data_IF_999570719384
#
_entry.id   IF_999570719384
#
_cell.length_a   1.000
_cell.length_b   1.000
_cell.length_c   1.000
_cell.angle_alpha   90.00
_cell.angle_beta   90.00
_cell.angle_gamma   90.00
#
_symmetry.space_group_name_H-M   'P 1'
#
loop_
_entity.id
_entity.type
_entity.pdbx_description
1 polymer ?
#
# COMPACT_ATOMS: atom_id res chain seq x y z
N UNK A 1 -3.88 -24.33 -10.39
CA UNK A 1 -3.39 -24.45 -9.21
C UNK A 1 -2.16 -23.38 -9.98
N UNK A 2 -1.42 -22.08 -8.49
CA UNK A 2 -0.37 -21.59 -8.97
C UNK A 2 0.79 -21.84 -8.93
N UNK A 3 1.13 -22.03 -10.50
CA UNK A 3 2.66 -22.39 -10.21
C UNK A 3 3.84 -21.97 -9.75
N UNK A 4 4.78 -22.36 -10.07
CA UNK A 4 6.25 -22.17 -9.22
C UNK A 4 6.47 -20.42 -9.77
N UNK A 5 6.86 -19.28 -9.01
CA UNK A 5 7.26 -17.65 -9.44
C UNK A 5 5.94 -17.07 -9.68
N UNK A 6 4.74 -17.45 -9.59
CA UNK A 6 3.71 -16.72 -10.02
C UNK A 6 3.23 -15.84 -7.96
N UNK A 7 2.88 -14.58 -8.27
CA UNK A 7 2.00 -14.02 -6.84
C UNK A 7 0.99 -14.63 -6.69
N UNK A 8 0.53 -14.72 -5.57
CA UNK A 8 -0.82 -15.61 -4.83
C UNK A 8 -1.61 -14.39 -4.91
N UNK A 9 -2.54 -14.01 -5.64
CA UNK A 9 -3.44 -13.43 -5.84
C UNK A 9 -5.17 -13.66 -5.83
N UNK A 10 -5.76 -12.73 -4.94
CA UNK A 10 -7.30 -13.02 -4.96
C UNK A 10 -7.82 -11.59 -5.26
N UNK A 11 -9.22 -12.17 -6.62
CA UNK A 11 -10.08 -11.36 -7.07
C UNK A 11 -11.29 -11.30 -6.19
N UNK A 12 -11.79 -10.20 -6.91
CA UNK A 12 -13.25 -9.70 -6.39
C UNK A 12 -13.05 -8.71 -4.81
N UNK A 13 -14.58 -8.67 -4.33
CA UNK A 13 -14.79 -8.20 -3.38
C UNK A 13 -14.55 -9.00 -1.63
N UNK A 14 -13.13 -9.81 -1.60
CA UNK A 14 -13.06 -10.48 -0.61
C UNK A 14 -11.93 -10.05 0.44
N UNK A 15 -12.11 -10.23 1.91
CA UNK A 15 -11.02 -9.76 2.76
C UNK A 15 -10.02 -10.79 2.85
N UNK A 16 -8.44 -9.99 3.10
CA UNK A 16 -7.87 -11.08 3.23
C UNK A 16 -6.75 -10.56 5.15
N UNK A 17 -6.87 -11.72 6.28
CA UNK A 17 -6.22 -11.59 6.81
C UNK A 17 -5.10 -12.55 7.09
N UNK A 18 -3.44 -11.21 6.78
CA UNK A 18 -2.46 -11.63 7.00
C UNK A 18 -2.34 -11.65 9.01
N UNK A 19 -1.85 -12.93 9.54
CA UNK A 19 -0.83 -12.83 10.75
C UNK A 19 0.37 -13.37 10.54
N UNK A 20 1.49 -12.49 10.60
CA UNK A 20 2.83 -12.47 10.48
C UNK A 20 3.58 -11.76 11.69
N UNK A 21 4.54 -12.51 12.10
CA UNK A 21 5.19 -11.54 13.49
C UNK A 21 6.34 -10.53 12.84
N UNK A 22 6.59 -9.67 13.73
CA UNK A 22 7.58 -9.02 13.04
C UNK A 22 8.76 -9.22 12.52
N UNK A 23 10.19 -8.90 11.62
CA UNK A 23 10.78 -10.07 10.39
C UNK A 23 10.50 -10.68 9.61
N UNK A 24 9.37 -11.18 9.79
CA UNK A 24 9.06 -12.59 9.05
C UNK A 24 8.46 -12.43 7.25
N UNK A 25 8.62 -10.86 7.15
CA UNK A 25 8.64 -10.71 5.99
C UNK A 25 7.59 -10.41 5.07
N UNK A 26 6.58 -10.06 6.31
CA UNK A 26 4.89 -9.58 5.57
C UNK A 26 5.10 -8.73 4.64
N UNK A 27 6.11 -7.39 5.09
CA UNK A 27 6.31 -6.04 4.25
C UNK A 27 6.43 -6.88 2.62
N UNK A 28 7.55 -7.39 2.83
CA UNK A 28 8.03 -7.69 1.60
C UNK A 28 8.32 -8.78 0.47
N UNK A 29 6.19 -9.70 1.07
CA UNK A 29 5.99 -10.90 0.99
C UNK A 29 4.65 -10.55 0.62
N UNK A 30 3.47 -9.44 0.91
CA UNK A 30 2.55 -9.14 0.52
C UNK A 30 2.26 -7.65 0.05
N UNK A 31 2.95 -6.93 1.61
CA UNK A 31 2.60 -5.20 1.29
C UNK A 31 2.56 -4.92 0.12
N UNK A 32 4.46 -4.87 0.17
CA UNK A 32 5.30 -4.49 -1.48
C UNK A 32 4.57 -4.96 -2.62
N UNK A 33 4.50 -6.25 -2.74
CA UNK A 33 4.24 -6.25 -4.45
C UNK A 33 2.37 -5.91 -4.65
N UNK A 34 1.75 -6.34 -3.30
CA UNK A 34 0.62 -5.30 -3.31
C UNK A 34 0.31 -3.78 -4.18
N UNK A 35 1.10 -2.96 -3.19
CA UNK A 35 1.53 -1.80 -3.78
C UNK A 35 2.32 -1.55 -5.17
N UNK A 36 3.17 -2.16 -5.15
CA UNK A 36 3.81 -2.41 -7.19
C UNK A 36 2.97 -2.52 -7.99
N UNK A 37 2.37 -3.76 -8.01
CA UNK A 37 1.22 -4.32 -9.21
C UNK A 37 -0.23 -4.26 -8.94
N UNK A 38 -0.75 -3.55 -7.64
CA UNK A 38 -2.26 -3.80 -8.03
C UNK A 38 -2.24 -2.22 -8.80
N UNK A 39 -3.55 -2.52 -9.52
CA UNK A 39 -3.55 -1.70 -11.11
C UNK A 39 -4.30 -0.33 -10.14
N UNK A 40 -4.98 -0.37 -9.28
CA UNK A 40 -6.37 0.45 -8.68
C UNK A 40 -5.85 1.12 -7.91
N UNK A 41 -6.72 1.67 -7.30
CA UNK A 41 -6.49 3.02 -6.03
C UNK A 41 -6.14 1.73 -4.97
N UNK A 42 -5.47 2.68 -3.62
CA UNK A 42 -5.04 1.69 -2.09
C UNK A 42 -5.20 2.52 -1.45
N UNK A 43 -5.79 2.57 -0.43
CA UNK A 43 -5.40 3.11 1.13
C UNK A 43 -4.66 2.29 1.97
N UNK A 44 -3.20 3.02 2.61
CA UNK A 44 -2.66 2.61 3.38
C UNK A 44 -2.65 3.16 4.50
N UNK A 45 -2.50 2.12 5.56
CA UNK A 45 -2.51 2.66 6.83
C UNK A 45 -0.75 2.63 7.24
N UNK A 46 0.15 3.53 7.22
CA UNK A 46 1.33 2.96 7.34
C UNK A 46 2.22 4.00 8.21
N UNK A 47 2.11 3.81 9.68
CA UNK A 47 2.35 4.51 10.66
C UNK A 47 3.99 4.88 10.92
N UNK A 48 4.81 4.40 10.03
CA UNK A 48 5.63 4.39 9.51
C UNK A 48 6.80 5.01 9.04
N UNK A 49 5.89 4.99 7.66
CA UNK A 49 6.45 5.40 6.18
C UNK A 49 6.51 4.92 5.83
N UNK A 50 6.70 3.18 5.87
CA UNK A 50 7.74 2.72 5.31
C UNK A 50 7.58 2.49 3.96
N UNK A 51 6.57 2.16 3.83
CA UNK A 51 5.51 1.43 2.44
C UNK A 51 5.52 3.50 1.82
N UNK A 52 5.21 4.32 2.22
CA UNK A 52 4.74 5.45 1.41
C UNK A 52 6.72 5.36 0.91
N UNK A 53 7.65 5.56 1.99
CA UNK A 53 8.90 6.15 1.25
C UNK A 53 9.18 5.05 -0.25
N UNK A 54 8.71 3.63 0.28
CA UNK A 54 9.52 2.57 -0.47
C UNK A 54 8.67 2.63 -1.96
N UNK A 55 6.91 3.44 -2.26
CA UNK A 55 6.68 3.03 -3.38
C UNK A 55 6.24 3.85 -3.80
N UNK A 56 5.39 4.96 -2.86
CA UNK A 56 4.88 6.22 -3.47
C UNK A 56 5.79 6.59 -5.05
N UNK A 57 7.24 6.51 -5.18
CA UNK A 57 7.38 7.47 -6.31
C UNK A 57 6.99 6.39 -7.54
N UNK A 58 7.66 4.69 -7.42
CA UNK A 58 6.77 3.93 -8.07
C UNK A 58 5.45 4.09 -8.76
N UNK A 59 4.17 4.39 -7.73
CA UNK A 59 3.27 4.58 -7.98
C UNK A 59 2.75 5.89 -8.92
N UNK A 60 3.64 6.89 -8.32
CA UNK A 60 3.62 8.50 -9.35
C UNK A 60 3.91 8.33 -10.52
N UNK A 61 5.29 7.50 -11.24
CA UNK A 61 5.86 6.90 -11.79
C UNK A 61 4.81 6.11 -12.88
N UNK A 62 3.98 5.18 -12.66
CA UNK A 62 3.02 4.13 -13.15
C UNK A 62 1.87 5.26 -13.64
N UNK A 63 1.97 6.48 -13.05
CA UNK A 63 0.47 7.77 -13.60
C UNK A 63 -0.50 7.86 -12.71
N UNK A 64 -0.37 7.15 -11.07
CA UNK A 64 -1.59 7.52 -9.90
C UNK A 64 -1.12 8.56 -9.44
N UNK A 65 -2.23 9.47 -8.94
CA UNK A 65 -2.30 10.47 -8.11
C UNK A 65 -1.75 9.91 -6.32
N UNK A 66 -0.55 10.50 -5.90
CA UNK A 66 -0.05 9.62 -4.49
C UNK A 66 -0.02 11.04 -3.97
N UNK A 67 -0.90 10.65 -2.53
CA UNK A 67 -0.92 11.33 -1.39
C UNK A 67 -0.42 10.79 0.32
N UNK A 68 -0.08 11.61 0.57
CA UNK A 68 -0.01 10.97 2.05
C UNK A 68 -0.79 12.10 3.42
N UNK A 69 -1.69 11.74 4.20
CA UNK A 69 -1.84 12.46 5.23
C UNK A 69 -1.75 11.86 6.74
N UNK A 70 -0.43 12.72 7.45
CA UNK A 70 -0.04 12.52 8.04
C UNK A 70 0.05 13.74 9.76
N UNK A 71 -1.07 13.93 9.87
CA UNK A 71 -1.87 15.31 10.80
C UNK A 71 -0.52 15.35 11.89
N UNK A 72 0.08 14.27 12.18
CA UNK A 72 1.20 14.39 13.00
C UNK A 72 2.34 15.10 12.86
N UNK A 73 2.63 15.58 11.59
CA UNK A 73 3.82 15.99 10.64
C UNK A 73 3.32 17.36 9.88
N UNK A 74 3.90 17.95 9.78
CA UNK A 74 4.31 19.49 9.19
C UNK A 74 4.13 19.33 7.60
N UNK A 75 4.99 18.38 7.01
CA UNK A 75 5.05 18.21 6.00
C UNK A 75 3.97 16.81 5.47
N UNK A 76 2.50 17.75 5.42
CA UNK A 76 1.02 16.40 4.77
C UNK A 76 0.37 17.28 3.85
N UNK A 77 0.17 16.29 2.99
CA UNK A 77 -1.12 16.82 1.76
C UNK A 77 -2.40 16.76 3.03
N UNK A 78 -3.01 17.80 3.05
CA UNK A 78 -4.29 18.32 3.58
C UNK A 78 -5.13 17.72 3.33
N UNK A 79 -6.38 17.46 4.39
CA UNK A 79 -8.02 17.08 3.71
C UNK A 79 -8.59 17.40 4.96
N UNK A 80 -10.21 17.71 4.72
CA UNK A 80 -10.93 18.14 5.29
C UNK A 80 -12.16 17.51 4.89
N UNK A 81 -12.52 16.72 5.80
CA UNK A 81 -13.60 16.09 5.59
C UNK A 81 -14.86 16.74 5.68
N UNK A 82 -15.18 18.02 6.16
CA UNK A 82 -15.89 18.96 5.87
C UNK A 82 -15.86 19.52 4.79
N UNK A 83 -15.13 19.81 3.82
CA UNK A 83 -14.96 20.36 2.57
C UNK A 83 -15.94 19.99 1.86
N UNK A 84 -17.01 20.66 1.19
CA UNK A 84 -17.49 20.42 0.10
C UNK A 84 -16.80 20.52 -1.13
#
# INVERSE_FOLDING_TARGET
HPTKDTFLASYGQTFVMLAAPPGTGKTVGVVTPNLLSYPDSVVVNDPKFENWRDTAGFRAAAGHKVYRFSPELLETHRWNPLSA
#
